data_IF_235973452363
#
_entry.id   IF_235973452363
#
_cell.length_a   1.000
_cell.length_b   1.000
_cell.length_c   1.000
_cell.angle_alpha   90.00
_cell.angle_beta   90.00
_cell.angle_gamma   90.00
#
_symmetry.space_group_name_H-M   'P 1'
#
loop_
_entity.id
_entity.type
_entity.pdbx_description
1 polymer ?
#
# COMPACT_ATOMS: atom_id res chain seq x y z
N UNK A 1 -38.78 -11.52 31.96
CA UNK A 1 -37.89 -12.52 30.95
C UNK A 1 -37.11 -10.97 30.18
N UNK A 2 -38.27 -10.33 30.01
CA UNK A 2 -37.24 -9.17 29.11
C UNK A 2 -36.09 -8.35 28.93
N UNK A 3 -35.76 -8.01 30.26
CA UNK A 3 -34.79 -7.06 30.79
C UNK A 3 -33.14 -7.57 30.89
N UNK A 4 -33.50 -9.00 30.53
CA UNK A 4 -32.23 -10.16 30.37
C UNK A 4 -31.80 -10.12 28.81
N UNK A 5 -33.06 -10.09 27.56
CA UNK A 5 -33.29 -10.17 26.54
C UNK A 5 -32.93 -8.41 26.28
N UNK A 6 -33.11 -7.47 26.60
CA UNK A 6 -32.52 -6.21 26.19
C UNK A 6 -30.71 -6.01 26.31
N UNK A 7 -30.53 -6.33 27.28
CA UNK A 7 -28.87 -6.17 27.67
C UNK A 7 -27.99 -7.53 26.62
N UNK A 8 -28.44 -8.33 26.62
CA UNK A 8 -27.81 -9.15 25.54
C UNK A 8 -27.73 -8.56 23.51
N UNK A 9 -29.12 -8.00 23.77
CA UNK A 9 -28.87 -7.04 22.05
C UNK A 9 -28.22 -6.04 22.46
N UNK A 10 -28.75 -4.94 23.60
CA UNK A 10 -27.39 -3.92 23.81
C UNK A 10 -26.16 -4.51 23.45
N UNK A 11 -25.67 -5.95 24.62
CA UNK A 11 -23.86 -5.76 24.07
C UNK A 11 -23.58 -6.12 23.34
N UNK A 12 -24.75 -7.44 22.24
CA UNK A 12 -24.30 -7.40 20.92
C UNK A 12 -23.69 -6.30 19.90
N UNK A 13 -24.84 -5.27 19.93
CA UNK A 13 -24.96 -4.21 19.29
C UNK A 13 -23.61 -3.31 19.44
N UNK A 14 -23.54 -3.01 20.22
CA UNK A 14 -22.30 -2.52 21.00
C UNK A 14 -20.69 -3.19 20.27
N UNK A 15 -20.41 -4.45 20.93
CA UNK A 15 -19.70 -5.18 20.23
C UNK A 15 -19.61 -5.50 18.92
N UNK A 16 -20.58 -5.06 18.03
CA UNK A 16 -20.29 -5.29 16.33
C UNK A 16 -19.90 -3.85 15.91
N UNK A 17 -20.13 -2.73 16.98
CA UNK A 17 -20.00 -1.25 16.04
C UNK A 17 -18.92 -1.08 16.80
N UNK A 18 -18.07 -2.01 17.78
CA UNK A 18 -16.98 -1.39 18.23
C UNK A 18 -16.03 -2.02 17.53
N UNK A 19 -16.27 -3.31 16.54
CA UNK A 19 -15.57 -4.17 15.62
C UNK A 19 -15.31 -3.87 14.59
N UNK A 20 -16.32 -3.10 14.22
CA UNK A 20 -16.62 -2.10 12.94
C UNK A 20 -15.70 -0.92 12.75
N UNK A 21 -16.08 -0.23 13.55
CA UNK A 21 -15.10 1.14 14.05
C UNK A 21 -13.70 0.68 14.54
N UNK A 22 -13.53 -0.12 14.91
CA UNK A 22 -11.73 -0.59 14.90
C UNK A 22 -10.97 -1.42 13.17
N UNK A 23 -12.03 -1.79 12.67
CA UNK A 23 -11.76 -2.42 11.08
C UNK A 23 -11.73 -0.89 11.03
N UNK A 24 -12.37 -0.06 10.35
CA UNK A 24 -12.94 1.02 9.97
C UNK A 24 -11.53 2.09 10.25
N UNK A 25 -10.73 1.90 11.35
CA UNK A 25 -10.03 2.97 12.06
C UNK A 25 -8.84 2.06 10.88
N UNK A 26 -8.43 1.17 11.39
CA UNK A 26 -7.42 -0.05 10.61
C UNK A 26 -7.21 0.59 9.12
N UNK A 27 -8.69 0.32 8.54
CA UNK A 27 -8.37 0.35 7.30
C UNK A 27 -7.58 2.02 6.65
N UNK A 28 -8.54 2.78 7.29
CA UNK A 28 -8.32 3.99 7.00
C UNK A 28 -6.53 4.37 7.25
N UNK A 29 -5.92 3.84 8.23
CA UNK A 29 -4.22 3.72 8.62
C UNK A 29 -3.52 2.92 7.73
N UNK A 30 -4.14 1.86 6.72
CA UNK A 30 -3.20 0.81 6.81
C UNK A 30 -3.60 0.66 4.82
N UNK A 31 -4.59 1.48 4.68
CA UNK A 31 -5.12 1.28 3.01
C UNK A 31 -5.10 2.16 2.40
N UNK A 32 -4.06 2.84 2.67
CA UNK A 32 -3.64 4.64 2.22
C UNK A 32 -2.49 4.09 1.36
N UNK A 33 -2.27 5.30 -0.08
CA UNK A 33 -1.22 4.97 -0.88
C UNK A 33 0.14 5.16 0.19
N UNK A 34 1.30 4.52 0.29
CA UNK A 34 2.07 4.80 1.04
C UNK A 34 2.35 4.52 2.25
N UNK A 35 1.59 3.74 2.44
CA UNK A 35 1.19 3.38 4.22
C UNK A 35 1.62 1.91 4.33
N UNK A 36 2.16 0.91 3.84
CA UNK A 36 2.63 -0.35 3.97
C UNK A 36 3.30 -0.65 4.86
N UNK A 37 4.33 0.31 5.12
CA UNK A 37 4.98 0.20 6.36
C UNK A 37 4.21 0.03 7.77
N UNK A 38 3.06 0.71 7.85
CA UNK A 38 2.31 0.54 8.99
C UNK A 38 2.06 -1.38 9.14
N UNK A 39 1.77 -1.80 8.15
CA UNK A 39 1.11 -3.02 8.01
C UNK A 39 1.92 -4.39 9.46
N UNK A 40 3.19 -3.46 8.94
CA UNK A 40 4.58 -4.18 9.44
C UNK A 40 4.73 -4.48 11.04
N UNK A 41 4.15 -2.59 11.34
CA UNK A 41 3.73 -2.72 13.15
C UNK A 41 1.97 -3.18 13.35
N UNK A 42 0.75 -3.13 12.65
CA UNK A 42 -0.03 -3.37 12.62
C UNK A 42 -0.65 -4.81 12.98
N UNK A 43 -0.02 -5.43 12.04
CA UNK A 43 -0.69 -6.93 11.73
C UNK A 43 -0.16 -8.13 12.79
N UNK A 44 1.42 -7.76 13.06
CA UNK A 44 1.38 -8.31 14.75
C UNK A 44 1.12 -8.22 15.78
N UNK A 45 0.61 -6.62 16.39
CA UNK A 45 0.14 -6.19 16.98
C UNK A 45 -1.75 -6.73 16.75
N UNK A 46 -2.05 -6.71 15.64
CA UNK A 46 -3.54 -7.25 15.85
C UNK A 46 -3.48 -8.39 16.05
N UNK A 47 -2.13 -9.32 15.54
CA UNK A 47 -2.63 -10.90 15.69
C UNK A 47 -2.27 -11.23 17.02
N UNK A 48 -1.55 -10.37 18.18
CA UNK A 48 -1.27 -10.22 19.25
C UNK A 48 -2.47 -10.05 20.16
N UNK A 49 -3.25 -9.24 19.49
CA UNK A 49 -4.60 -9.04 20.33
C UNK A 49 -5.40 -9.91 20.14
N UNK A 50 -5.89 -10.37 18.59
CA UNK A 50 -6.71 -11.97 18.56
C UNK A 50 -6.11 -12.67 19.11
N UNK A 51 -5.32 -13.04 19.21
CA UNK A 51 -4.88 -14.68 19.75
C UNK A 51 -4.80 -14.60 21.73
N UNK A 52 -4.68 -13.15 22.33
CA UNK A 52 -4.93 -13.14 23.31
C UNK A 52 -6.54 -13.41 23.69
N UNK A 53 -7.22 -12.59 23.00
CA UNK A 53 -8.85 -12.50 22.97
C UNK A 53 -9.39 -14.01 22.62
N UNK A 54 -8.51 -14.81 22.08
CA UNK A 54 -9.13 -16.24 21.45
C UNK A 54 -9.05 -17.19 22.42
N UNK A 55 -7.74 -16.96 22.97
CA UNK A 55 -7.65 -17.96 24.49
C UNK A 55 -8.12 -17.62 25.31
N UNK A 56 -8.50 -15.89 25.73
CA UNK A 56 -9.55 -16.01 26.90
C UNK A 56 -10.94 -16.47 26.85
N UNK A 57 -11.61 -16.51 25.12
CA UNK A 57 -12.77 -16.68 24.78
C UNK A 57 -12.88 -18.46 25.05
N UNK A 58 -11.74 -19.17 25.15
CA UNK A 58 -11.68 -20.57 24.94
C UNK A 58 -12.44 -21.29 26.23
N UNK A 59 -12.64 -20.46 27.17
CA UNK A 59 -12.77 -21.01 28.23
C UNK A 59 -14.56 -20.83 28.83
N UNK A 60 -15.27 -20.53 27.31
CA UNK A 60 -16.66 -19.79 27.18
C UNK A 60 -17.36 -20.40 25.81
N UNK A 61 -18.06 -21.67 25.57
CA UNK A 61 -18.18 -22.04 23.94
C UNK A 61 -19.01 -21.39 23.24
N UNK A 62 -19.92 -20.38 24.05
CA UNK A 62 -20.75 -19.54 23.94
C UNK A 62 -19.96 -17.68 23.75
N UNK A 63 -18.81 -17.59 23.85
CA UNK A 63 -17.78 -16.77 23.33
C UNK A 63 -16.58 -17.11 22.45
N UNK A 64 -16.40 -18.33 22.24
CA UNK A 64 -15.69 -18.61 21.32
C UNK A 64 -16.01 -18.48 19.79
N UNK A 65 -17.45 -18.90 19.89
CA UNK A 65 -18.23 -18.95 18.59
C UNK A 65 -18.30 -17.53 18.06
N UNK A 66 -18.18 -16.53 19.31
CA UNK A 66 -18.61 -14.98 18.37
C UNK A 66 -17.21 -14.44 18.10
N UNK A 67 -15.84 -15.41 19.08
CA UNK A 67 -14.52 -14.34 18.94
C UNK A 67 -14.69 -15.11 17.53
N UNK A 68 -14.77 -16.27 17.01
CA UNK A 68 -14.02 -17.03 16.12
C UNK A 68 -14.79 -16.34 14.68
N UNK A 69 -15.89 -15.67 14.71
CA UNK A 69 -16.67 -14.93 13.69
C UNK A 69 -16.10 -13.52 13.51
N UNK A 70 -15.58 -12.90 14.24
CA UNK A 70 -14.68 -11.57 14.46
C UNK A 70 -13.11 -11.62 14.15
N UNK A 71 -12.87 -12.88 14.01
CA UNK A 71 -11.63 -13.30 13.51
C UNK A 71 -11.53 -13.36 12.09
N UNK A 72 -13.03 -13.67 11.57
CA UNK A 72 -12.69 -14.01 10.40
C UNK A 72 -12.93 -12.60 9.76
N UNK A 73 -13.52 -11.61 10.42
CA UNK A 73 -13.73 -10.18 9.40
C UNK A 73 -12.59 -9.28 9.86
N UNK A 74 -11.77 -9.81 10.92
CA UNK A 74 -10.58 -9.23 11.13
C UNK A 74 -9.58 -9.92 10.04
N UNK A 75 -9.76 -10.79 9.85
CA UNK A 75 -8.93 -11.44 8.29
C UNK A 75 -9.01 -10.84 7.21
N UNK A 76 -10.08 -10.99 6.62
CA UNK A 76 -10.64 -10.16 5.84
C UNK A 76 -10.01 -9.24 5.78
N UNK A 77 -10.42 -7.91 6.95
CA UNK A 77 -9.70 -6.56 6.99
C UNK A 77 -7.93 -6.43 6.79
N UNK A 78 -7.70 -7.80 7.27
CA UNK A 78 -6.10 -7.76 6.97
C UNK A 78 -5.81 -7.51 5.57
N UNK A 79 -6.16 -8.98 4.90
CA UNK A 79 -6.27 -9.61 3.38
C UNK A 79 -6.30 -8.42 2.57
N UNK A 80 -7.44 -7.46 2.94
CA UNK A 80 -7.91 -6.27 2.17
C UNK A 80 -6.67 -5.44 1.71
N UNK A 81 -6.22 -5.13 3.13
CA UNK A 81 -5.27 -3.83 3.57
C UNK A 81 -3.61 -4.63 2.73
N UNK A 82 -3.84 -5.79 2.93
CA UNK A 82 -2.07 -6.51 2.33
C UNK A 82 -2.07 -6.15 0.83
N UNK A 83 -3.86 -6.96 0.42
CA UNK A 83 -4.27 -6.23 -1.33
C UNK A 83 -4.32 -5.13 -1.57
N UNK A 84 -4.65 -4.25 -0.75
CA UNK A 84 -4.70 -2.61 -1.46
C UNK A 84 -3.20 -1.93 -1.73
N UNK A 85 -2.30 -2.60 -0.53
CA UNK A 85 -0.93 -2.03 -0.68
C UNK A 85 -0.35 -2.58 -1.91
N UNK A 86 -0.24 -4.20 -2.19
CA UNK A 86 0.35 -4.46 -3.16
C UNK A 86 -0.10 -4.11 -4.61
N UNK A 87 -1.46 -3.89 -4.45
CA UNK A 87 -1.91 -2.82 -5.58
C UNK A 87 -1.40 -1.52 -5.94
N UNK A 88 -1.29 -0.87 -4.76
CA UNK A 88 -0.59 0.37 -4.80
C UNK A 88 0.89 0.30 -5.21
N UNK A 89 1.60 -0.71 -4.81
CA UNK A 89 3.22 -1.13 -5.33
C UNK A 89 3.16 -1.57 -6.89
N UNK A 90 2.48 -1.89 -7.53
CA UNK A 90 2.48 -2.70 -8.88
C UNK A 90 2.00 -1.55 -9.61
N UNK A 91 1.20 -0.68 -9.32
CA UNK A 91 0.45 0.27 -9.81
C UNK A 91 1.48 1.30 -10.21
N UNK A 92 2.33 1.97 -8.67
CA UNK A 92 3.25 3.03 -8.80
C UNK A 92 4.60 2.24 -9.36
N UNK A 93 5.11 1.33 -9.30
CA UNK A 93 6.43 1.20 -10.44
C UNK A 93 5.68 0.70 -12.03
N UNK A 94 4.73 0.47 -12.21
CA UNK A 94 3.93 0.44 -13.57
C UNK A 94 4.62 1.86 -14.12
N UNK A 95 3.79 2.66 -13.11
CA UNK A 95 3.28 4.50 -13.61
C UNK A 95 4.79 4.97 -13.87
N UNK A 96 5.67 4.58 -13.27
CA UNK A 96 7.00 5.05 -13.07
C UNK A 96 7.48 4.72 -14.49
N UNK A 97 7.79 2.90 -14.61
CA UNK A 97 8.37 2.86 -15.99
C UNK A 97 7.97 3.85 -17.04
N UNK A 98 6.59 3.54 -17.36
CA UNK A 98 5.95 4.26 -18.34
C UNK A 98 6.18 5.81 -18.13
N UNK A 99 6.39 6.37 -16.88
CA UNK A 99 6.80 7.86 -16.94
C UNK A 99 8.33 7.83 -17.91
N UNK A 100 9.34 6.84 -17.48
CA UNK A 100 10.59 6.94 -17.50
C UNK A 100 10.77 6.91 -19.25
N UNK A 101 9.75 5.68 -19.91
CA UNK A 101 9.77 5.87 -21.41
C UNK A 101 9.49 6.95 -22.16
N UNK A 102 8.11 7.85 -21.58
CA UNK A 102 7.79 9.10 -21.88
C UNK A 102 9.18 10.06 -22.09
N UNK A 103 9.88 9.84 -20.67
CA UNK A 103 10.96 11.01 -21.07
C UNK A 103 11.75 10.81 -21.79
N UNK A 104 12.38 9.56 -22.03
CA UNK A 104 13.43 8.92 -23.10
C UNK A 104 12.86 9.24 -24.42
N UNK A 105 11.60 9.15 -24.46
CA UNK A 105 11.14 9.78 -26.10
C UNK A 105 11.02 11.05 -26.11
N UNK A 106 10.81 11.95 -24.70
CA UNK A 106 10.92 13.49 -25.12
C UNK A 106 12.56 13.82 -25.20
N UNK A 107 13.01 13.07 -25.16
CA UNK A 107 14.40 13.30 -24.94
C UNK A 107 15.23 13.32 -26.58
N UNK A 108 14.98 11.95 -26.84
CA UNK A 108 15.12 11.36 -28.30
C UNK A 108 14.05 12.48 -28.91
N UNK A 109 13.54 13.39 -29.40
CA UNK A 109 12.71 14.30 -30.00
C UNK A 109 13.35 15.71 -29.58
N UNK A 110 13.79 16.22 -28.70
CA UNK A 110 14.33 17.68 -27.92
C UNK A 110 15.60 17.98 -27.80
N UNK A 111 16.71 16.31 -27.67
CA UNK A 111 17.83 16.45 -27.39
C UNK A 111 17.91 16.68 -26.35
N UNK A 112 17.30 17.16 -25.09
CA UNK A 112 17.10 17.36 -23.84
C UNK A 112 15.84 16.81 -23.17
N UNK A 113 16.00 16.91 -21.68
CA UNK A 113 14.82 16.14 -20.74
C UNK A 113 14.03 17.19 -20.29
N UNK A 114 12.42 17.04 -20.07
CA UNK A 114 11.68 17.95 -20.19
C UNK A 114 12.24 18.83 -18.71
N UNK A 115 11.59 20.10 -18.83
CA UNK A 115 11.65 21.10 -17.29
C UNK A 115 11.01 20.29 -16.20
N UNK A 116 9.72 20.07 -16.50
CA UNK A 116 8.83 19.98 -16.01
C UNK A 116 7.99 18.88 -16.52
N UNK A 117 7.27 18.14 -15.44
CA UNK A 117 6.20 16.73 -15.67
C UNK A 117 5.36 17.22 -16.26
N UNK A 118 5.12 18.03 -16.79
CA UNK A 118 3.95 19.30 -17.94
C UNK A 118 4.15 19.09 -18.97
N UNK A 119 5.73 19.25 -19.13
CA UNK A 119 6.37 19.39 -20.68
C UNK A 119 6.21 17.99 -21.15
N UNK A 120 6.77 17.47 -20.70
CA UNK A 120 6.34 15.65 -20.77
C UNK A 120 5.08 15.12 -20.71
N UNK A 121 3.89 16.27 -20.43
CA UNK A 121 2.76 15.46 -20.77
C UNK A 121 2.11 14.64 -20.00
N UNK A 122 2.88 14.66 -18.44
CA UNK A 122 2.49 14.24 -17.20
C UNK A 122 2.12 14.90 -16.34
N UNK A 123 2.17 16.07 -16.60
CA UNK A 123 1.20 17.35 -15.12
C UNK A 123 -0.14 16.60 -14.89
N UNK A 124 0.06 16.00 -13.28
CA UNK A 124 -1.31 15.67 -13.03
C UNK A 124 -1.72 14.83 -13.26
N UNK A 125 -1.47 13.64 -13.88
CA UNK A 125 -1.57 12.15 -14.28
C UNK A 125 -1.05 10.94 -13.29
N UNK A 126 -0.03 11.30 -12.65
CA UNK A 126 0.30 10.51 -12.21
C UNK A 126 0.70 11.30 -10.52
N UNK A 127 -0.05 10.35 -9.17
CA UNK A 127 0.08 11.31 -7.54
C UNK A 127 1.14 11.01 -7.28
N UNK A 128 2.07 9.49 -7.26
CA UNK A 128 3.00 10.00 -6.66
C UNK A 128 4.55 10.08 -7.10
N UNK A 129 4.52 10.89 -8.19
CA UNK A 129 5.21 11.03 -9.38
C UNK A 129 6.18 12.47 -9.18
N UNK A 130 7.43 12.55 -8.51
CA UNK A 130 7.57 13.66 -8.38
C UNK A 130 9.26 13.62 -9.15
N UNK A 131 9.11 14.85 -9.20
CA UNK A 131 10.75 14.95 -10.73
C UNK A 131 11.34 16.37 -10.07
N UNK A 132 12.51 15.96 -9.70
CA UNK A 132 13.68 16.54 -9.29
C UNK A 132 14.71 16.69 -9.99
N UNK A 133 15.68 18.19 -9.84
CA UNK A 133 17.42 18.14 -10.50
C UNK A 133 17.91 18.20 -9.70
N UNK A 134 18.94 17.07 -9.30
CA UNK A 134 20.16 17.19 -8.36
C UNK A 134 21.39 17.31 -9.64
N UNK A 135 22.21 18.32 -8.76
CA UNK A 135 23.32 18.33 -9.86
C UNK A 135 23.11 18.29 -11.35
N UNK A 136 21.99 18.99 -11.80
CA UNK A 136 22.00 19.92 -13.14
C UNK A 136 21.37 18.20 -13.87
N UNK A 137 21.07 17.40 -13.19
CA UNK A 137 20.58 15.63 -13.70
C UNK A 137 19.13 15.60 -13.55
N UNK A 138 18.02 15.19 -14.57
CA UNK A 138 17.34 14.66 -14.04
C UNK A 138 17.03 13.57 -12.65
N UNK A 139 15.91 13.59 -12.31
CA UNK A 139 15.52 12.85 -11.39
C UNK A 139 14.46 12.06 -11.15
N UNK A 140 14.05 11.20 -11.32
CA UNK A 140 12.20 10.74 -11.28
C UNK A 140 12.07 10.08 -10.21
N UNK A 141 11.34 10.55 -9.47
CA UNK A 141 11.05 9.79 -7.85
C UNK A 141 9.61 9.51 -7.84
N UNK A 142 9.05 8.23 -7.31
CA UNK A 142 8.06 8.05 -6.65
C UNK A 142 8.07 7.43 -5.68
N UNK A 143 7.07 7.74 -4.15
CA UNK A 143 7.80 7.03 -2.98
C UNK A 143 7.46 5.88 -2.71
N UNK A 144 7.77 4.64 -2.05
CA UNK A 144 8.05 3.07 -1.72
C UNK A 144 6.42 3.27 -1.34
N UNK A 145 5.83 2.04 -1.20
CA UNK A 145 4.35 2.35 -0.74
C UNK A 145 4.74 0.98 0.65
N UNK A 146 5.97 0.24 0.74
CA UNK A 146 6.00 -0.79 1.30
C UNK A 146 7.43 -0.12 2.46
N UNK A 147 8.56 0.88 2.32
CA UNK A 147 8.81 1.26 2.77
C UNK A 147 9.30 3.11 3.36
N UNK A 148 8.76 3.18 4.49
CA UNK A 148 8.84 4.59 5.29
C UNK A 148 9.05 5.75 4.74
N UNK A 149 10.77 5.56 4.07
CA UNK A 149 11.35 6.92 3.80
C UNK A 149 12.06 6.43 2.49
N UNK A 150 12.07 5.47 1.33
CA UNK A 150 12.27 4.90 0.60
C UNK A 150 11.65 5.69 -0.57
N UNK A 151 11.74 5.75 -1.99
CA UNK A 151 11.52 6.01 -2.91
C UNK A 151 11.95 5.47 -3.97
N UNK A 152 11.37 4.57 -5.35
CA UNK A 152 11.81 4.73 -6.37
C UNK A 152 12.23 5.55 -7.26
N UNK A 153 14.11 5.57 -7.56
CA UNK A 153 14.30 6.27 -8.60
C UNK A 153 14.93 5.95 -9.49
N UNK A 154 14.51 6.78 -10.49
CA UNK A 154 14.79 6.07 -12.27
C UNK A 154 16.56 6.95 -12.32
N UNK A 155 17.18 6.80 -12.53
CA UNK A 155 18.67 7.52 -13.21
C UNK A 155 18.84 7.37 -14.67
N UNK A 156 18.45 8.58 -15.24
CA UNK A 156 18.30 8.64 -16.74
C UNK A 156 19.54 8.41 -17.52
N UNK A 157 20.90 8.55 -16.62
CA UNK A 157 22.23 8.54 -17.51
C UNK A 157 22.70 7.73 -17.66
N UNK A 158 22.36 6.51 -16.30
CA UNK A 158 22.88 5.22 -16.58
C UNK A 158 21.47 4.20 -17.08
N UNK A 159 20.27 4.89 -17.79
CA UNK A 159 19.08 4.29 -17.99
C UNK A 159 18.81 2.78 -16.78
N UNK A 160 18.89 3.61 -16.08
CA UNK A 160 18.78 1.96 -14.29
C UNK A 160 17.90 3.02 -12.87
N UNK A 161 16.80 1.90 -12.44
CA UNK A 161 16.63 1.55 -11.38
C UNK A 161 17.64 1.84 -10.18
N UNK A 162 17.75 2.44 -9.53
CA UNK A 162 18.96 3.28 -8.52
C UNK A 162 18.78 2.01 -7.22
N UNK A 163 17.22 1.97 -6.71
CA UNK A 163 16.70 1.29 -5.68
C UNK A 163 15.48 0.08 -6.28
N UNK A 164 16.59 -0.46 -7.17
CA UNK A 164 15.48 -1.42 -7.65
C UNK A 164 15.47 -2.63 -6.31
N UNK A 165 14.80 -3.49 -5.72
CA UNK A 165 14.84 -4.72 -5.02
C UNK A 165 15.45 -5.87 -5.41
N UNK A 166 16.08 -5.83 -6.42
CA UNK A 166 17.23 -6.99 -7.11
C UNK A 166 16.33 -7.78 -7.60
N UNK A 167 15.06 -7.63 -8.17
CA UNK A 167 14.59 -7.66 -9.65
C UNK A 167 15.28 -7.55 -10.82
N UNK A 168 15.78 -7.66 -11.76
CA UNK A 168 16.64 -7.67 -12.44
C UNK A 168 15.49 -7.13 -13.73
N UNK A 169 15.95 -5.80 -14.10
CA UNK A 169 15.16 -5.15 -15.25
C UNK A 169 15.42 -6.05 -16.58
N UNK A 170 14.17 -6.39 -16.54
CA UNK A 170 13.97 -7.34 -17.78
C UNK A 170 14.46 -6.47 -19.26
N UNK A 171 15.49 -6.81 -19.28
CA UNK A 171 16.29 -6.23 -20.55
C UNK A 171 14.83 -6.24 -21.92
N UNK A 172 14.87 -4.66 -22.71
CA UNK A 172 14.07 -5.17 -23.53
C UNK A 172 14.76 -5.94 -24.49
N UNK A 173 12.95 -6.26 -25.08
CA UNK A 173 13.04 -7.72 -26.11
C UNK A 173 14.25 -6.94 -27.05
N UNK A 174 15.56 -7.42 -27.28
CA UNK A 174 16.34 -7.30 -28.27
C UNK A 174 15.84 -7.54 -29.63
N UNK A 175 15.68 -5.97 -30.44
CA UNK A 175 15.14 -6.90 -31.62
C UNK A 175 16.24 -7.22 -32.67
N UNK A 176 16.16 -8.14 -32.10
CA UNK A 176 16.52 -9.37 -33.59
C UNK A 176 16.42 -8.72 -34.86
N UNK A 177 17.10 -7.85 -35.22
CA UNK A 177 17.92 -7.56 -36.74
C UNK A 177 17.13 -8.47 -37.67
#
# INVERSE_FOLDING_TARGET
MERNSLKSVVMTVISCSATLAGIAFFLSITATPGSAYMLVLALPLLFTIRLSASRSARQRPEAARKERLRNIVWIIAAALSVGINIFNYYHARHEMAVSAAVFGQYYARHGRYPETLAAAGLGGKISCLRYHWIDGKPLLLCKDPLLLFEHYQYDFQHRRWLEDNGEPVADQPEDET
#
